data_IF_700335960627
#
_entry.id   IF_700335960627
#
_cell.length_a   1.000
_cell.length_b   1.000
_cell.length_c   1.000
_cell.angle_alpha   90.00
_cell.angle_beta   90.00
_cell.angle_gamma   90.00
#
_symmetry.space_group_name_H-M   'P 1'
#
loop_
_entity.id
_entity.type
_entity.pdbx_description
1 polymer ?
#
# COMPACT_ATOMS: atom_id res chain seq x y z
N UNK A 1 11.65 16.71 -18.64
CA UNK A 1 11.22 17.00 -17.97
C UNK A 1 11.31 16.26 -17.31
N UNK A 2 11.45 16.09 -17.40
CA UNK A 2 10.94 15.22 -16.61
C UNK A 2 10.32 15.01 -15.68
N UNK A 3 9.20 14.66 -15.58
CA UNK A 3 8.19 14.48 -15.52
C UNK A 3 8.92 13.35 -14.97
N UNK A 4 9.78 13.17 -13.85
CA UNK A 4 10.20 11.73 -13.30
C UNK A 4 9.48 11.75 -11.66
N UNK A 5 8.16 10.76 -11.74
CA UNK A 5 7.43 10.68 -11.01
C UNK A 5 8.31 10.21 -9.65
N UNK A 6 8.37 10.76 -8.99
CA UNK A 6 9.27 10.34 -7.21
C UNK A 6 8.59 9.28 -6.34
N UNK A 7 9.47 8.61 -5.87
CA UNK A 7 8.72 7.61 -5.34
C UNK A 7 7.43 7.61 -4.91
N UNK A 8 6.99 8.78 -3.61
CA UNK A 8 5.92 8.53 -3.39
C UNK A 8 4.71 8.78 -4.30
N UNK A 9 4.84 9.42 -5.35
CA UNK A 9 3.78 9.31 -6.44
C UNK A 9 3.90 7.90 -7.05
N UNK A 10 4.93 6.84 -6.86
CA UNK A 10 4.70 5.75 -7.57
C UNK A 10 4.03 4.83 -6.81
N UNK A 11 4.32 4.91 -5.34
CA UNK A 11 3.87 4.28 -4.36
C UNK A 11 2.56 4.59 -4.61
N UNK A 12 1.82 5.55 -3.82
CA UNK A 12 0.37 6.09 -4.23
C UNK A 12 -0.54 5.23 -5.52
N UNK A 13 0.21 5.58 -6.54
CA UNK A 13 -0.47 4.78 -8.05
C UNK A 13 -0.99 3.61 -7.61
N UNK A 14 0.15 3.05 -6.96
CA UNK A 14 0.22 1.68 -6.30
C UNK A 14 -0.62 1.08 -5.52
N UNK A 15 -0.65 1.65 -4.42
CA UNK A 15 -1.64 1.34 -3.49
C UNK A 15 -3.66 2.02 -3.96
N UNK A 16 -3.72 3.00 -4.90
CA UNK A 16 -5.08 2.86 -5.37
C UNK A 16 -5.30 1.95 -6.07
N UNK A 17 -4.43 0.98 -6.91
CA UNK A 17 -4.93 0.09 -7.51
C UNK A 17 -4.99 -1.39 -6.69
N UNK A 18 -3.86 -1.01 -5.96
CA UNK A 18 -3.49 -2.44 -5.39
C UNK A 18 -4.62 -2.86 -3.84
N UNK A 19 -5.47 -1.47 -3.58
CA UNK A 19 -5.96 -1.83 -2.23
C UNK A 19 -7.38 -2.17 -2.99
N UNK A 20 -8.07 -2.03 -4.00
CA UNK A 20 -8.94 -2.64 -4.75
C UNK A 20 -9.25 -4.15 -4.55
N UNK A 21 -7.88 -4.73 -4.49
CA UNK A 21 -8.05 -6.20 -5.14
C UNK A 21 -8.68 -6.87 -3.93
N UNK A 22 -9.56 -7.74 -3.51
CA UNK A 22 -10.01 -8.14 -3.20
C UNK A 22 -8.99 -9.73 -2.27
N UNK A 23 -8.69 -9.95 -2.92
CA UNK A 23 -7.65 -10.74 -2.57
C UNK A 23 -6.09 -10.70 -2.19
N UNK A 24 -6.12 -8.93 -2.27
CA UNK A 24 -4.56 -8.45 -1.42
C UNK A 24 -3.78 -8.44 -2.22
N UNK A 25 -2.25 -8.23 -2.21
CA UNK A 25 -1.47 -7.96 -2.64
C UNK A 25 -0.35 -8.57 -1.89
N UNK A 26 1.20 -9.24 -2.42
CA UNK A 26 2.15 -9.54 -1.81
C UNK A 26 3.05 -8.37 -2.01
N UNK A 27 4.11 -8.69 -0.79
CA UNK A 27 5.09 -7.63 -0.99
C UNK A 27 5.90 -7.61 -2.21
N UNK A 28 5.79 -8.83 -3.17
CA UNK A 28 6.89 -8.77 -4.43
C UNK A 28 5.95 -8.29 -5.25
N UNK A 29 4.93 -8.25 -5.58
CA UNK A 29 3.90 -7.84 -6.05
C UNK A 29 4.50 -6.22 -6.36
N UNK A 30 4.56 -5.45 -4.79
CA UNK A 30 4.96 -4.17 -4.85
C UNK A 30 6.07 -3.93 -5.35
N UNK A 31 6.90 -4.53 -4.98
CA UNK A 31 8.58 -4.55 -5.34
C UNK A 31 8.69 -4.54 -7.18
N UNK A 32 7.78 -5.69 -7.88
CA UNK A 32 7.71 -6.21 -8.76
C UNK A 32 6.90 -4.70 -10.12
N UNK A 33 6.29 -4.15 -9.55
CA UNK A 33 5.32 -3.00 -10.01
C UNK A 33 6.26 -1.85 -9.51
N UNK A 34 6.59 -1.36 -8.35
CA UNK A 34 7.00 0.11 -8.35
C UNK A 34 8.42 0.16 -8.53
N UNK A 35 9.15 -0.75 -8.27
CA UNK A 35 10.71 -1.17 -8.29
C UNK A 35 11.17 -0.67 -7.33
N UNK A 36 10.25 -0.69 -5.89
CA UNK A 36 10.96 0.04 -4.73
C UNK A 36 10.71 -1.24 -4.00
N UNK A 37 11.43 -1.00 -2.72
CA UNK A 37 11.77 -2.14 -2.01
C UNK A 37 10.44 -1.84 -1.06
N UNK A 38 9.62 -2.74 -0.91
CA UNK A 38 9.26 -2.91 0.67
C UNK A 38 9.50 -2.19 1.46
N UNK A 39 10.76 -2.53 1.84
CA UNK A 39 10.57 -1.69 3.45
C UNK A 39 10.59 -0.16 3.27
N UNK A 40 10.68 0.23 2.48
CA UNK A 40 10.54 1.56 2.71
C UNK A 40 9.09 2.00 3.24
N UNK A 41 8.06 1.38 2.77
CA UNK A 41 7.12 1.50 3.35
C UNK A 41 6.21 0.00 4.27
N UNK A 42 7.25 -0.30 4.77
CA UNK A 42 7.15 -1.24 5.81
C UNK A 42 6.30 -0.87 7.05
N UNK A 43 6.70 0.29 7.58
CA UNK A 43 6.44 1.01 8.59
C UNK A 43 5.36 0.96 8.61
N UNK A 44 4.59 2.14 7.59
CA UNK A 44 3.40 2.63 7.08
C UNK A 44 2.53 1.90 7.42
N UNK A 45 2.61 0.21 6.65
CA UNK A 45 2.05 -0.24 6.70
C UNK A 45 1.42 -1.21 8.43
N UNK A 46 2.20 -1.24 9.13
CA UNK A 46 2.61 -1.85 10.63
C UNK A 46 1.90 -1.07 10.97
N UNK A 47 1.49 0.67 11.18
CA UNK A 47 0.53 1.13 11.34
C UNK A 47 -0.49 1.35 11.38
N UNK A 48 -0.89 0.76 9.76
CA UNK A 48 -2.07 1.07 9.15
C UNK A 48 -2.96 -0.55 9.99
N UNK A 49 -1.99 -1.35 9.90
CA UNK A 49 -2.24 -2.97 10.81
C UNK A 49 -2.76 -2.83 12.09
N UNK A 50 -2.00 -1.90 12.96
CA UNK A 50 -2.31 -1.24 13.91
C UNK A 50 -3.83 -0.71 14.54
N UNK A 51 -3.69 -0.08 13.36
CA UNK A 51 -5.27 0.90 13.50
C UNK A 51 -6.35 0.08 13.05
N UNK A 52 -5.95 -1.12 12.28
CA UNK A 52 -6.96 -2.01 12.03
C UNK A 52 -7.51 -1.81 10.45
N UNK A 53 -7.12 -1.18 9.77
CA UNK A 53 -7.12 -0.41 8.60
C UNK A 53 -6.36 -1.89 7.48
N UNK A 54 -5.92 -2.16 7.74
CA UNK A 54 -5.23 -3.34 6.68
C UNK A 54 -4.66 -4.82 7.73
N UNK A 55 -5.28 -5.86 6.78
CA UNK A 55 -4.34 -6.94 7.43
C UNK A 55 -3.16 -7.69 6.62
N UNK A 56 -2.37 -7.82 7.64
CA UNK A 56 -1.21 -8.72 7.11
C UNK A 56 -0.79 -9.52 7.10
N UNK A 57 -0.90 -10.95 6.29
CA UNK A 57 -0.85 -12.03 7.15
C UNK A 57 0.22 -12.83 5.88
N UNK A 58 1.34 -13.58 6.84
CA UNK A 58 2.40 -13.85 6.30
C UNK A 58 3.37 -12.86 5.11
N UNK A 59 2.93 -12.93 3.76
CA UNK A 59 3.31 -11.64 3.08
C UNK A 59 2.09 -11.19 1.79
N UNK A 60 1.13 -11.60 2.61
CA UNK A 60 -0.19 -10.63 1.62
C UNK A 60 -0.47 -9.56 2.62
N UNK A 61 -0.85 -8.56 2.22
CA UNK A 61 -1.52 -7.36 2.21
C UNK A 61 -2.85 -6.48 1.66
N UNK A 62 -4.06 -6.35 2.68
CA UNK A 62 -5.09 -6.14 2.06
C UNK A 62 -5.80 -5.66 2.82
N UNK A 63 -6.73 -4.35 2.44
CA UNK A 63 -7.34 -3.67 3.57
C UNK A 63 -8.74 -4.73 4.42
N UNK A 64 -8.56 -4.62 5.55
CA UNK A 64 -9.69 -4.70 6.27
C UNK A 64 -11.12 -4.33 5.72
N UNK A 65 -12.66 -4.73 6.32
CA UNK A 65 -13.14 -4.36 5.87
C UNK A 65 -13.29 -2.62 6.59
N UNK A 66 -13.08 -2.57 7.80
CA UNK A 66 -13.19 -1.06 8.44
C UNK A 66 -12.05 -0.31 7.49
N UNK A 67 -10.66 -0.63 7.06
CA UNK A 67 -9.51 -0.29 5.45
C UNK A 67 -10.54 0.19 4.35
N UNK A 68 -11.14 -0.74 4.06
CA UNK A 68 -12.07 -0.37 2.61
C UNK A 68 -13.16 0.81 2.76
N UNK A 69 -14.07 0.95 4.10
CA UNK A 69 -14.83 1.80 4.31
C UNK A 69 -13.97 3.18 4.38
N UNK A 70 -12.21 3.17 4.75
CA UNK A 70 -11.48 4.25 5.50
C UNK A 70 -10.73 4.30 4.01
N UNK A 71 -10.76 4.29 3.04
CA UNK A 71 -9.83 3.94 1.96
C UNK A 71 -9.14 5.29 2.20
N UNK A 72 -9.34 6.23 1.94
CA UNK A 72 -8.84 7.40 2.33
C UNK A 72 -7.61 7.82 3.21
N UNK A 73 -8.12 7.04 4.49
CA UNK A 73 -7.38 7.07 5.76
C UNK A 73 -5.90 6.22 5.17
N UNK A 74 -6.22 5.31 4.77
CA UNK A 74 -4.89 4.56 3.70
C UNK A 74 -4.54 4.82 2.80
N UNK A 75 -4.62 5.57 2.20
CA UNK A 75 -4.06 6.31 1.03
C UNK A 75 -3.66 7.82 1.45
N UNK A 76 -3.67 8.15 2.50
CA UNK A 76 -3.38 9.45 2.91
C UNK A 76 -1.84 9.40 3.81
N UNK A 77 -1.31 8.07 4.35
CA UNK A 77 -0.07 7.80 4.96
C UNK A 77 0.51 7.51 3.54
N UNK A 78 0.42 7.71 2.35
CA UNK A 78 1.37 7.27 1.14
C UNK A 78 1.19 8.56 0.09
N UNK A 79 0.83 9.31 0.98
CA UNK A 79 0.77 11.22 0.16
C UNK A 79 1.64 11.98 0.15
#
# INVERSE_FOLDING_TARGET
>A
TAEVLNSSDIILEFMINAMRLNNGWSKQLFTQRTGIDFSIIENRIKQLVDLGLIDFDKEIIKPTSKGRMLLDEILGEFV
#
